data_IF_077191691488
#
_entry.id   IF_077191691488
#
_cell.length_a   1.000
_cell.length_b   1.000
_cell.length_c   1.000
_cell.angle_alpha   90.00
_cell.angle_beta   90.00
_cell.angle_gamma   90.00
#
_symmetry.space_group_name_H-M   'P 1'
#
loop_
_entity.id
_entity.type
_entity.pdbx_description
1 polymer ?
#
# COMPACT_ATOMS: atom_id res chain seq x y z
N UNK A 1 6.34 13.66 -1.08
CA UNK A 1 6.08 14.22 -2.23
C UNK A 1 6.71 15.09 -2.95
N UNK A 2 7.60 15.26 -3.76
CA UNK A 2 8.12 16.41 -4.26
C UNK A 2 7.87 16.65 -5.29
N UNK A 3 7.51 18.26 -5.98
CA UNK A 3 7.13 18.47 -7.32
C UNK A 3 5.28 18.66 -7.22
N UNK A 4 4.61 18.17 -6.48
CA UNK A 4 3.57 18.64 -6.19
C UNK A 4 3.00 20.41 -5.82
N UNK A 5 2.95 21.01 -6.57
CA UNK A 5 2.76 22.27 -6.39
C UNK A 5 1.54 22.75 -5.69
N UNK A 6 0.10 22.00 -5.87
CA UNK A 6 -1.36 22.43 -5.62
C UNK A 6 -1.56 22.34 -4.50
N UNK A 7 -2.24 23.46 -3.99
CA UNK A 7 -2.79 23.56 -2.29
C UNK A 7 -3.65 22.29 -1.77
N UNK A 8 -3.84 21.71 -2.63
CA UNK A 8 -5.12 20.16 -2.22
C UNK A 8 -4.47 19.09 -1.59
N UNK A 9 -5.00 18.60 -1.09
CA UNK A 9 -4.10 17.50 -0.10
C UNK A 9 -4.55 16.14 -0.94
N UNK A 10 -3.61 15.29 -0.63
CA UNK A 10 -3.88 13.93 -1.49
C UNK A 10 -3.38 12.75 -1.11
N UNK A 11 -4.12 11.28 -1.06
CA UNK A 11 -4.12 10.23 -0.86
C UNK A 11 -2.67 9.32 -0.67
N UNK A 12 -1.74 8.93 0.27
CA UNK A 12 -0.64 8.19 0.23
C UNK A 12 -1.61 6.77 0.44
N UNK A 13 -1.51 5.83 -0.72
CA UNK A 13 -2.09 4.42 -0.22
C UNK A 13 -0.67 3.64 -0.33
N UNK A 14 -1.02 2.62 0.25
CA UNK A 14 0.16 1.55 0.72
C UNK A 14 -0.77 0.47 1.12
N UNK A 15 0.20 -0.79 0.21
CA UNK A 15 -0.20 -2.12 -0.33
C UNK A 15 0.73 -3.16 -0.14
N UNK A 16 0.41 -4.39 0.22
CA UNK A 16 1.74 -5.40 0.04
C UNK A 16 1.55 -5.81 -1.12
N UNK A 17 2.84 -5.52 -1.76
CA UNK A 17 3.16 -6.73 -3.42
C UNK A 17 3.92 -7.73 -3.03
N UNK A 18 3.73 -8.21 -4.39
CA UNK A 18 5.21 -9.40 -5.02
C UNK A 18 6.09 -8.81 -4.47
N UNK A 19 7.41 -9.32 -4.25
CA UNK A 19 9.11 -9.05 -4.41
C UNK A 19 9.38 -9.31 -6.18
N UNK A 20 8.72 -9.86 -6.78
CA UNK A 20 9.35 -9.95 -7.84
C UNK A 20 9.21 -8.70 -8.57
N UNK A 21 10.57 -8.01 -9.56
CA UNK A 21 10.97 -7.36 -9.94
C UNK A 21 10.20 -7.01 -11.26
N UNK A 22 9.85 -8.04 -12.04
CA UNK A 22 9.23 -7.81 -13.05
C UNK A 22 7.67 -7.69 -13.31
N UNK A 23 7.42 -7.85 -12.21
CA UNK A 23 5.62 -7.58 -12.02
C UNK A 23 5.25 -7.07 -10.79
N UNK A 24 5.14 -5.86 -10.44
CA UNK A 24 4.46 -5.51 -9.36
C UNK A 24 2.83 -5.85 -8.73
N UNK A 25 2.57 -6.60 -8.40
CA UNK A 25 0.88 -7.04 -8.11
C UNK A 25 1.10 -6.99 -6.56
N UNK A 26 -0.27 -6.89 -6.33
CA UNK A 26 -0.92 -7.40 -4.71
C UNK A 26 -0.16 -8.50 -4.21
N UNK A 27 0.30 -8.85 -3.23
CA UNK A 27 0.56 -9.94 -2.51
C UNK A 27 -0.44 -10.92 -2.03
N UNK A 28 -0.85 -12.26 -2.49
CA UNK A 28 -1.76 -12.95 -2.39
C UNK A 28 -1.84 -13.23 -0.74
N UNK A 29 -1.18 -14.05 -0.22
CA UNK A 29 -0.65 -14.33 0.89
C UNK A 29 -0.30 -13.70 2.03
N UNK A 30 -0.28 -12.14 1.48
CA UNK A 30 -0.15 -11.02 3.00
C UNK A 30 -0.54 -9.82 2.41
N UNK A 31 -1.09 -9.18 3.27
CA UNK A 31 -2.19 -7.84 3.14
C UNK A 31 -1.40 -6.76 4.17
N UNK A 32 -1.77 -5.70 3.35
CA UNK A 32 -1.55 -4.49 4.75
C UNK A 32 -2.00 -4.40 5.71
N UNK A 33 -2.02 -4.22 7.33
CA UNK A 33 -2.73 -4.08 8.66
C UNK A 33 -2.30 -2.52 9.01
N UNK A 34 -3.24 -2.19 9.37
CA UNK A 34 -3.69 -0.69 10.03
C UNK A 34 -3.23 -1.00 10.90
N UNK A 35 -2.06 -0.16 11.98
CA UNK A 35 -1.68 -0.71 13.43
C UNK A 35 -2.40 0.94 13.79
N UNK A 36 -2.42 0.28 15.20
CA UNK A 36 -2.82 1.68 16.33
C UNK A 36 -2.19 1.60 17.36
N UNK A 37 -2.48 2.37 18.08
CA UNK A 37 -2.07 2.39 19.53
C UNK A 37 -1.30 4.00 19.74
N UNK A 38 -0.90 4.11 20.94
CA UNK A 38 -0.28 5.40 22.04
C UNK A 38 1.24 5.67 21.04
N UNK A 39 1.55 4.97 20.34
CA UNK A 39 2.77 5.00 19.66
C UNK A 39 2.92 5.43 18.60
N UNK A 40 1.81 5.55 17.82
CA UNK A 40 1.52 5.38 16.40
C UNK A 40 0.94 7.27 16.41
N UNK A 41 1.30 7.50 15.73
CA UNK A 41 1.51 9.28 15.48
C UNK A 41 0.74 9.62 14.12
N UNK A 42 0.87 8.49 12.98
CA UNK A 42 0.23 9.51 11.65
C UNK A 42 -1.15 8.42 11.63
N UNK A 43 -2.02 9.38 11.08
CA UNK A 43 -3.77 9.17 10.60
C UNK A 43 -3.24 8.33 9.50
N UNK A 44 -4.27 7.19 9.87
CA UNK A 44 -3.94 6.87 8.48
C UNK A 44 -6.17 6.06 8.53
N UNK A 45 -6.11 5.05 7.36
CA UNK A 45 -7.76 4.68 7.03
C UNK A 45 -7.15 3.20 6.66
N UNK A 46 -8.08 2.31 6.33
CA UNK A 46 -8.12 1.08 6.07
C UNK A 46 -8.93 1.21 4.73
N UNK A 47 -8.56 1.17 3.93
CA UNK A 47 -9.74 0.46 2.34
C UNK A 47 -9.25 -0.70 1.70
N UNK A 48 -10.56 -1.81 1.18
CA UNK A 48 -10.54 -1.96 0.12
C UNK A 48 -10.41 -1.85 -1.49
N UNK A 49 -9.82 -2.40 -2.26
CA UNK A 49 -9.64 -1.66 -3.42
C UNK A 49 -9.86 -3.18 -4.27
N UNK A 50 -10.76 -3.17 -4.91
CA UNK A 50 -10.68 -4.40 -5.69
C UNK A 50 -10.81 -5.41 -4.57
N UNK A 51 -9.85 -6.60 -4.89
CA UNK A 51 -9.78 -7.81 -3.63
C UNK A 51 -8.11 -7.12 -2.33
N UNK A 52 -8.12 -6.38 -2.79
CA UNK A 52 -6.49 -5.31 -2.04
C UNK A 52 -6.97 -4.64 -0.90
N UNK A 53 -6.84 -5.03 0.46
CA UNK A 53 -6.37 -3.97 1.09
C UNK A 53 -5.07 -3.13 1.36
N UNK A 54 -5.95 -1.87 1.19
CA UNK A 54 -4.84 -0.69 1.00
C UNK A 54 -4.91 0.26 2.33
N UNK A 55 -4.01 0.62 3.28
CA UNK A 55 -3.88 1.87 4.01
C UNK A 55 -3.76 2.65 3.40
N UNK A 56 -4.33 4.13 3.15
CA UNK A 56 -4.32 5.44 3.25
C UNK A 56 -3.83 6.69 4.14
N UNK A 57 -2.54 7.28 3.83
CA UNK A 57 -2.57 8.12 4.93
C UNK A 57 -2.89 9.82 3.86
N UNK A 58 -3.50 10.25 4.57
CA UNK A 58 -3.53 12.21 3.93
C UNK A 58 -2.37 12.63 3.86
N UNK A 59 -1.28 13.12 2.65
CA UNK A 59 -0.44 14.08 2.15
C UNK A 59 -1.45 15.56 2.77
N UNK A 60 -0.55 16.26 2.93
CA UNK A 60 -1.28 17.78 3.31
C UNK A 60 -0.11 18.81 2.82
N UNK A 61 -0.44 20.08 2.18
CA UNK A 61 0.52 20.84 1.29
C UNK A 61 1.16 21.57 2.63
N UNK A 62 0.82 21.64 4.10
CA UNK A 62 1.14 22.69 5.37
C UNK A 62 2.09 21.82 5.73
N UNK A 63 2.10 20.44 5.56
CA UNK A 63 2.92 19.36 6.25
C UNK A 63 4.14 18.97 4.94
N UNK A 64 4.68 19.59 3.98
CA UNK A 64 5.14 19.69 2.90
C UNK A 64 5.08 18.61 2.01
N UNK A 65 3.84 18.07 1.70
CA UNK A 65 3.52 16.66 1.21
C UNK A 65 4.56 15.40 1.79
N UNK A 66 4.90 15.58 3.00
CA UNK A 66 5.00 14.69 4.11
C UNK A 66 4.20 13.64 4.95
N UNK A 67 4.67 12.37 5.26
CA UNK A 67 4.37 11.46 6.28
C UNK A 67 5.30 10.90 6.73
N UNK A 68 5.62 10.47 7.90
CA UNK A 68 5.99 9.01 8.70
C UNK A 68 4.87 8.06 8.12
N UNK A 69 5.85 6.56 8.13
CA UNK A 69 4.71 5.63 8.09
C UNK A 69 5.14 4.78 9.55
N UNK A 70 4.47 5.31 10.38
CA UNK A 70 4.61 4.65 11.63
C UNK A 70 2.94 3.39 11.96
N UNK A 71 2.36 3.56 11.13
CA UNK A 71 0.84 2.53 11.32
C UNK A 71 0.40 1.76 10.43
N UNK A 72 1.89 1.16 9.44
CA UNK A 72 1.30 -0.22 8.66
C UNK A 72 2.27 -1.17 8.89
N UNK A 73 1.28 -2.14 8.94
CA UNK A 73 1.80 -3.65 9.42
C UNK A 73 1.91 -4.27 8.44
N UNK A 74 2.50 -5.63 8.17
CA UNK A 74 2.15 -6.76 7.22
C UNK A 74 1.17 -7.97 7.58
N UNK A 75 0.89 -8.27 7.43
CA UNK A 75 -0.22 -9.40 7.74
C UNK A 75 -0.14 -10.53 7.10
N UNK A 76 0.37 -11.58 7.41
CA UNK A 76 0.24 -12.75 6.90
C UNK A 76 -1.53 -13.85 6.97
N UNK A 77 -1.95 -13.77 5.92
CA UNK A 77 -3.36 -14.55 5.81
C UNK A 77 -3.00 -15.98 6.06
N UNK A 78 -4.00 -16.44 6.49
CA UNK A 78 -4.02 -18.05 6.96
C UNK A 78 -4.41 -18.84 5.19
N UNK A 79 -3.47 -19.74 4.83
CA UNK A 79 -3.59 -20.63 3.85
C UNK A 79 -4.94 -21.08 3.59
N UNK A 80 -5.79 -21.34 4.43
CA UNK A 80 -7.46 -22.18 3.78
C UNK A 80 -8.59 -20.56 3.97
N UNK A 81 -7.80 -19.56 4.29
CA UNK A 81 -8.89 -18.36 3.65
C UNK A 81 -8.46 -17.69 2.51
N UNK A 82 -7.25 -17.99 1.99
CA UNK A 82 -6.63 -17.98 0.62
C UNK A 82 -7.20 -19.00 -0.36
N UNK A 83 -7.13 -20.32 -0.05
CA UNK A 83 -7.61 -21.67 -0.65
C UNK A 83 -8.89 -21.02 -1.13
N UNK A 84 -9.99 -20.78 -0.48
CA UNK A 84 -11.23 -20.83 -0.85
C UNK A 84 -11.43 -19.31 -2.25
N UNK A 85 -10.43 -19.09 -2.33
CA UNK A 85 -10.31 -17.70 -3.14
C UNK A 85 -9.64 -18.50 -4.90
N UNK A 86 -11.06 -18.70 -5.60
CA UNK A 86 -10.19 -19.11 -7.40
C UNK A 86 -9.29 -18.93 -7.86
N UNK A 87 -7.99 -19.52 -8.25
CA UNK A 87 -7.15 -18.61 -8.99
C UNK A 87 -5.89 -18.43 -8.26
N UNK A 88 -5.61 -18.80 -6.69
CA UNK A 88 -4.63 -18.08 -6.25
C UNK A 88 -3.72 -20.07 -6.33
N UNK A 89 -3.12 -19.67 -6.79
CA UNK A 89 -1.39 -20.82 -6.91
C UNK A 89 -0.69 -21.17 -6.10
N UNK A 90 -0.05 -22.18 -5.84
CA UNK A 90 0.97 -22.74 -4.91
C UNK A 90 2.36 -21.95 -4.58
N UNK A 91 2.59 -20.95 -5.50
CA UNK A 91 3.61 -20.29 -6.48
C UNK A 91 3.47 -19.00 -4.90
N UNK A 92 2.16 -18.31 -4.31
CA UNK A 92 2.22 -17.32 -2.91
C UNK A 92 2.60 -17.85 -1.79
N UNK A 93 2.26 -19.38 -1.93
CA UNK A 93 2.41 -19.99 -0.36
C UNK A 93 3.70 -19.93 -0.33
N UNK A 94 4.83 -20.36 -0.62
CA UNK A 94 5.75 -20.52 -0.71
C UNK A 94 6.69 -18.65 -0.54
N UNK A 95 6.08 -18.09 -0.73
CA UNK A 95 7.32 -16.25 -1.42
C UNK A 95 6.92 -16.11 -0.15
N UNK A 96 7.58 -16.09 0.88
CA UNK A 96 7.70 -15.26 2.16
C UNK A 96 8.27 -13.97 1.88
N UNK A 97 8.53 -13.30 0.76
CA UNK A 97 9.18 -12.55 0.17
C UNK A 97 8.50 -11.05 -0.13
N UNK A 98 8.02 -9.86 0.45
CA UNK A 98 6.86 -9.01 -0.18
C UNK A 98 7.40 -7.45 -0.62
N UNK A 99 7.10 -7.16 -0.79
CA UNK A 99 7.47 -5.02 -0.83
C UNK A 99 6.02 -4.14 -0.51
N UNK A 100 6.54 -3.15 0.25
CA UNK A 100 5.49 -2.05 0.75
C UNK A 100 5.43 -1.35 -0.84
N UNK A 101 4.37 -1.51 -1.24
CA UNK A 101 4.29 -0.77 -2.47
C UNK A 101 3.07 0.78 -2.03
N UNK A 102 3.92 2.11 -2.16
CA UNK A 102 3.56 2.86 -2.20
C UNK A 102 3.31 3.70 -3.39
N UNK A 103 1.56 4.29 -3.01
CA UNK A 103 0.66 4.71 -5.01
C UNK A 103 0.37 6.15 -4.07
N UNK A 104 0.46 7.25 -5.08
CA UNK A 104 -0.67 8.59 -4.68
C UNK A 104 -1.39 8.74 -6.37
N UNK A 105 -2.85 8.97 -6.26
CA UNK A 105 -3.59 9.44 -6.91
C UNK A 105 -3.29 10.65 -7.38
N UNK A 106 -2.70 11.79 -8.52
CA UNK A 106 -2.99 13.53 -8.74
C UNK A 106 -3.87 13.34 -9.84
N UNK A 107 -4.83 14.08 -9.72
CA UNK A 107 -5.98 14.36 -10.40
C UNK A 107 -5.05 15.88 -10.68
N UNK A 108 -5.54 15.73 -12.32
CA UNK A 108 -4.99 16.95 -13.27
C UNK A 108 -6.13 18.10 -13.89
N UNK A 109 -6.01 19.23 -13.67
CA UNK A 109 -6.96 20.19 -14.11
C UNK A 109 -7.28 19.68 -15.58
N UNK A 110 -6.94 18.84 -16.71
CA UNK A 110 -7.71 18.19 -17.89
C UNK A 110 -8.78 17.00 -17.48
N UNK A 111 -9.07 17.14 -16.01
CA UNK A 111 -9.79 15.72 -15.57
C UNK A 111 -8.92 14.31 -15.74
N UNK A 112 -7.94 14.06 -15.71
CA UNK A 112 -6.97 13.15 -16.01
C UNK A 112 -6.84 12.82 -14.54
N UNK A 113 -6.15 11.64 -14.24
CA UNK A 113 -5.91 11.12 -12.77
C UNK A 113 -4.26 10.50 -13.51
N UNK A 114 -3.18 11.43 -12.76
CA UNK A 114 -1.41 10.69 -12.90
C UNK A 114 -1.51 9.93 -11.64
N UNK A 115 -0.70 8.89 -12.07
CA UNK A 115 -0.81 7.52 -10.68
C UNK A 115 0.96 7.85 -10.65
N UNK A 116 0.94 8.31 -9.48
CA UNK A 116 2.75 7.84 -9.05
C UNK A 116 3.14 6.67 -8.23
N UNK A 117 3.50 5.63 -8.58
CA UNK A 117 4.38 4.38 -7.33
C UNK A 117 5.63 4.25 -7.79
N UNK A 118 5.79 3.34 -6.33
CA UNK A 118 7.27 2.78 -6.12
C UNK A 118 7.04 2.15 -5.28
N UNK A 119 7.62 0.91 -4.74
CA UNK A 119 8.19 -0.09 -4.04
C UNK A 119 9.51 -0.47 -3.03
N UNK A 120 9.15 -0.43 -2.00
CA UNK A 120 10.58 -0.82 -1.03
C UNK A 120 11.21 -1.64 -1.45
N UNK A 121 12.02 -1.82 -0.71
CA UNK A 121 13.29 -2.96 -0.72
C UNK A 121 11.95 -3.96 -0.74
N UNK A 122 12.39 -5.41 -1.04
CA UNK A 122 11.96 -6.81 -0.18
C UNK A 122 11.88 -6.59 0.89
N UNK A 123 11.18 -7.79 1.73
CA UNK A 123 11.23 -7.70 3.30
C UNK A 123 11.00 -9.16 3.30
N UNK A 124 11.89 -9.84 4.13
CA UNK A 124 11.13 -11.07 4.53
C UNK A 124 10.12 -11.57 5.58
N UNK A 125 9.07 -12.30 5.50
CA UNK A 125 8.43 -12.27 6.43
C UNK A 125 8.37 -13.42 7.01
#
# INVERSE_FOLDING_TARGET
LHGYMENKPLGLQIFIGTADERILKPHAFYQVHRITGKTVTTTSYEKIVGNTKVLEIPLEPKNNMRATIDCAGILKLRNADIELRKGETDIGRKNTRVRLVFRVHIPESSGRIVSLQTASNPIEC
#
